data_IF_327312836612
#
_entry.id   IF_327312836612
#
_cell.length_a   1.000
_cell.length_b   1.000
_cell.length_c   1.000
_cell.angle_alpha   90.00
_cell.angle_beta   90.00
_cell.angle_gamma   90.00
#
_symmetry.space_group_name_H-M   'P 1'
#
loop_
_entity.id
_entity.type
_entity.pdbx_description
1 polymer ?
#
# COMPACT_ATOMS: atom_id res chain seq x y z
N UNK A 1 19.29 -3.01 20.51
CA UNK A 1 17.82 -2.96 19.97
C UNK A 1 17.17 -4.27 21.25
N UNK A 2 16.75 -3.39 22.01
CA UNK A 2 15.98 -4.01 23.07
C UNK A 2 15.29 -4.92 22.53
N UNK A 3 15.43 -6.07 24.06
CA UNK A 3 14.84 -7.71 23.67
C UNK A 3 13.36 -7.28 23.77
N UNK A 4 12.81 -6.27 24.45
CA UNK A 4 11.34 -6.33 24.44
C UNK A 4 10.23 -5.66 23.12
N UNK A 5 11.85 -5.42 22.24
CA UNK A 5 10.79 -4.55 21.03
C UNK A 5 10.61 -5.96 20.20
N UNK A 6 11.20 -7.12 19.88
CA UNK A 6 10.97 -8.72 19.28
C UNK A 6 9.90 -9.24 19.90
N UNK A 7 9.24 -9.05 21.27
CA UNK A 7 8.30 -10.04 21.85
C UNK A 7 6.66 -9.13 21.43
N UNK A 8 6.72 -7.76 20.87
CA UNK A 8 5.50 -7.74 20.41
C UNK A 8 5.01 -7.24 19.02
N UNK A 9 5.74 -7.80 18.34
CA UNK A 9 5.59 -7.53 16.88
C UNK A 9 4.19 -8.77 16.60
N UNK A 10 3.00 -8.34 16.50
CA UNK A 10 2.31 -9.29 15.98
C UNK A 10 2.67 -9.89 14.84
N UNK A 11 2.97 -11.56 15.43
CA UNK A 11 2.77 -12.74 14.27
C UNK A 11 1.76 -12.58 13.13
N UNK A 12 1.02 -11.73 12.73
CA UNK A 12 -0.08 -11.53 12.07
C UNK A 12 -0.11 -10.96 10.99
N UNK A 13 0.67 -10.34 10.47
CA UNK A 13 1.06 -9.90 8.89
C UNK A 13 1.63 -10.97 7.88
N UNK A 14 0.60 -11.79 7.90
CA UNK A 14 0.50 -13.03 7.04
C UNK A 14 1.00 -12.41 5.71
N UNK A 15 1.78 -13.16 4.81
CA UNK A 15 2.27 -12.93 3.61
C UNK A 15 1.07 -12.33 2.73
N UNK A 16 -0.13 -13.46 2.71
CA UNK A 16 -2.05 -12.70 1.95
C UNK A 16 -2.06 -11.39 2.22
N UNK A 17 -1.47 -10.99 3.21
CA UNK A 17 -1.91 -9.47 3.24
C UNK A 17 -1.74 -8.87 2.81
N UNK A 18 -0.17 -8.71 3.34
CA UNK A 18 1.09 -8.51 1.79
C UNK A 18 0.58 -8.35 0.38
N UNK A 19 0.22 -9.16 -0.05
CA UNK A 19 0.14 -9.46 -1.45
C UNK A 19 -1.23 -8.51 -1.87
N UNK A 20 -2.36 -8.79 -0.97
CA UNK A 20 -3.24 -8.24 -1.04
C UNK A 20 -3.00 -6.77 -1.14
N UNK A 21 -2.07 -5.92 -0.50
CA UNK A 21 -1.97 -4.39 -0.42
C UNK A 21 -0.90 -4.51 -1.49
N UNK A 22 -0.12 -5.07 -2.19
CA UNK A 22 0.59 -4.45 -3.13
C UNK A 22 -0.09 -5.31 -4.42
N UNK A 23 -1.06 -5.54 -4.64
CA UNK A 23 -2.33 -5.67 -5.55
C UNK A 23 -3.40 -4.80 -5.69
N UNK A 24 -3.27 -4.20 -4.67
CA UNK A 24 -4.28 -3.26 -4.37
C UNK A 24 -3.79 -1.82 -4.81
N UNK A 25 -2.39 -1.83 -4.57
CA UNK A 25 -0.88 -0.53 -4.71
C UNK A 25 -1.19 -0.39 -6.20
N UNK A 26 -0.69 -1.47 -6.88
CA UNK A 26 -0.70 -1.36 -8.43
C UNK A 26 -2.56 -1.21 -9.21
N UNK A 27 -3.36 -2.00 -8.79
CA UNK A 27 -5.07 -1.65 -8.95
C UNK A 27 -5.36 -0.41 -9.07
N UNK A 28 -5.15 0.58 -7.83
CA UNK A 28 -5.45 1.68 -7.75
C UNK A 28 -4.40 3.03 -8.71
N UNK A 29 -3.05 2.60 -8.77
CA UNK A 29 -2.06 3.47 -9.36
C UNK A 29 -2.52 2.66 -10.83
N UNK A 30 -2.45 2.27 -11.49
CA UNK A 30 -3.71 1.66 -13.11
C UNK A 30 -4.40 2.85 -12.74
N UNK A 31 -5.62 2.64 -11.77
CA UNK A 31 -7.11 3.49 -11.92
C UNK A 31 -6.47 4.54 -11.74
N UNK A 32 -6.02 5.66 -11.05
CA UNK A 32 -5.73 6.94 -11.14
C UNK A 32 -4.63 7.27 -12.59
N UNK A 33 -4.07 6.37 -13.12
CA UNK A 33 -3.39 6.62 -14.09
C UNK A 33 -4.22 7.34 -15.50
N UNK A 34 -5.17 6.32 -15.11
CA UNK A 34 -6.00 5.97 -16.82
C UNK A 34 -7.12 7.12 -16.42
N UNK A 35 -7.63 7.41 -14.92
CA UNK A 35 -9.07 7.82 -14.83
C UNK A 35 -8.57 9.50 -14.24
N UNK A 36 -7.55 9.38 -13.94
CA UNK A 36 -7.34 10.85 -13.13
C UNK A 36 -5.71 11.48 -14.04
N UNK A 37 -5.84 11.78 -15.01
CA UNK A 37 -5.03 12.64 -15.67
C UNK A 37 -3.21 12.06 -15.97
N UNK A 38 -3.30 11.06 -15.63
CA UNK A 38 -1.80 10.47 -15.79
C UNK A 38 -0.97 10.42 -14.31
N UNK A 39 -1.75 10.49 -13.09
CA UNK A 39 -1.12 10.82 -12.01
C UNK A 39 -1.30 9.52 -10.88
N UNK A 40 -0.30 9.23 -10.23
CA UNK A 40 0.02 7.96 -9.55
C UNK A 40 -0.61 8.43 -7.94
N UNK A 41 -1.24 7.58 -7.23
CA UNK A 41 -1.94 7.94 -6.18
C UNK A 41 -0.63 6.95 -5.23
N UNK A 42 0.02 5.71 -4.98
CA UNK A 42 0.99 5.39 -4.71
C UNK A 42 2.55 5.40 -5.40
N UNK A 43 2.57 5.53 -6.64
CA UNK A 43 3.87 5.34 -7.12
C UNK A 43 4.41 7.03 -7.13
N UNK A 44 4.95 7.52 -5.99
CA UNK A 44 5.19 8.82 -6.11
C UNK A 44 6.63 9.33 -6.91
N UNK A 45 7.25 8.34 -7.36
CA UNK A 45 8.20 8.35 -8.53
C UNK A 45 8.07 8.59 -9.64
N UNK A 46 6.78 8.14 -9.89
CA UNK A 46 6.58 8.32 -11.27
C UNK A 46 5.92 9.69 -11.29
N UNK A 47 5.37 10.29 -10.21
CA UNK A 47 4.78 11.70 -10.35
C UNK A 47 5.89 13.06 -10.34
N UNK A 48 6.95 12.61 -9.43
CA UNK A 48 8.23 13.47 -9.32
C UNK A 48 8.82 13.23 -10.80
N UNK A 49 9.25 12.88 -11.46
CA UNK A 49 9.59 12.71 -12.87
C UNK A 49 8.34 13.03 -14.02
N UNK A 50 7.41 12.93 -13.50
CA UNK A 50 6.26 13.65 -14.64
C UNK A 50 6.20 15.19 -14.77
N UNK A 51 6.57 15.12 -13.10
CA UNK A 51 6.70 16.91 -12.53
C UNK A 51 7.83 17.83 -13.13
N UNK A 52 8.85 16.95 -13.25
CA UNK A 52 10.38 17.37 -13.88
C UNK A 52 10.21 18.08 -15.43
N UNK A 53 9.94 16.45 -16.16
CA UNK A 53 9.18 16.80 -17.62
C UNK A 53 8.22 17.74 -17.95
N UNK A 54 7.27 17.98 -17.14
CA UNK A 54 6.51 19.56 -17.31
C UNK A 54 7.06 20.48 -16.92
N UNK A 55 7.98 20.64 -15.86
CA UNK A 55 8.53 21.74 -15.57
C UNK A 55 9.42 22.39 -16.43
N UNK A 56 10.19 22.00 -17.74
CA UNK A 56 10.78 22.02 -18.67
C UNK A 56 10.16 22.31 -19.72
N UNK A 57 8.84 21.62 -19.84
CA UNK A 57 8.24 22.42 -20.96
C UNK A 57 7.02 23.48 -20.61
N UNK A 58 7.25 24.46 -19.34
CA UNK A 58 6.51 25.47 -18.86
C UNK A 58 5.25 25.32 -18.84
N UNK A 59 4.78 23.86 -18.14
CA UNK A 59 3.13 23.47 -18.10
C UNK A 59 3.33 23.50 -16.56
N UNK A 60 2.81 24.60 -16.17
CA UNK A 60 3.05 24.86 -14.96
C UNK A 60 1.74 24.18 -13.75
N UNK A 61 0.68 24.59 -14.70
CA UNK A 61 -0.57 23.72 -14.25
C UNK A 61 -0.42 22.24 -13.97
N UNK A 62 0.17 21.39 -14.82
CA UNK A 62 -0.14 19.83 -14.81
C UNK A 62 1.44 20.00 -14.19
N UNK A 63 1.95 20.49 -13.42
CA UNK A 63 3.43 20.35 -12.80
C UNK A 63 2.77 20.11 -11.40
N UNK A 64 1.82 21.08 -10.74
CA UNK A 64 1.50 21.20 -9.49
C UNK A 64 0.59 20.06 -9.44
N UNK A 65 -0.25 19.76 -10.53
CA UNK A 65 -0.85 18.38 -10.54
C UNK A 65 -0.46 17.13 -10.20
N UNK A 66 1.10 16.59 -10.53
CA UNK A 66 1.88 15.78 -10.06
C UNK A 66 2.35 16.13 -8.76
N UNK A 67 2.53 17.27 -8.29
CA UNK A 67 3.43 17.97 -7.08
C UNK A 67 2.08 17.92 -5.98
N UNK A 68 0.79 17.77 -6.41
CA UNK A 68 -0.09 17.84 -5.04
C UNK A 68 -0.01 16.26 -4.31
N UNK A 69 0.02 15.19 -5.15
CA UNK A 69 -0.20 14.37 -4.74
C UNK A 69 1.51 13.71 -3.96
N UNK A 70 2.43 14.05 -4.24
CA UNK A 70 3.71 14.11 -3.43
C UNK A 70 3.75 14.48 -2.04
N UNK A 71 2.90 16.06 -2.10
CA UNK A 71 2.92 16.52 -0.94
C UNK A 71 1.92 15.93 -0.28
N UNK A 72 0.88 15.41 -0.76
CA UNK A 72 -0.17 14.57 0.20
C UNK A 72 0.47 13.62 0.76
N UNK A 73 1.18 12.94 -0.15
CA UNK A 73 1.61 11.69 0.62
C UNK A 73 2.74 11.89 1.46
N UNK A 74 3.26 12.91 1.42
CA UNK A 74 4.59 12.99 2.26
C UNK A 74 3.55 13.73 3.93
N UNK A 75 3.04 13.82 3.71
CA UNK A 75 2.12 14.52 5.15
C UNK A 75 1.21 13.14 5.72
N UNK A 76 0.77 12.31 4.74
CA UNK A 76 0.27 11.49 5.11
C UNK A 76 1.00 10.04 5.74
N UNK A 77 2.44 10.03 5.42
CA UNK A 77 3.15 9.45 6.20
C UNK A 77 4.00 9.96 7.30
N UNK A 78 3.79 11.72 7.40
CA UNK A 78 4.27 12.26 8.74
C UNK A 78 3.18 12.02 9.86
N UNK A 79 2.08 12.19 9.23
CA UNK A 79 0.37 12.17 10.00
C UNK A 79 0.72 11.04 11.09
N UNK A 80 1.03 9.94 10.40
CA UNK A 80 0.91 8.30 10.99
C UNK A 80 2.38 8.24 12.03
N UNK A 81 3.46 8.33 11.45
CA UNK A 81 4.45 8.67 12.34
C UNK A 81 4.37 9.08 13.39
N UNK A 82 3.81 10.36 13.55
CA UNK A 82 3.59 11.41 14.58
C UNK A 82 2.48 10.19 15.40
N UNK A 83 1.38 9.87 14.98
CA UNK A 83 0.68 9.47 15.72
C UNK A 83 0.94 7.94 16.45
N UNK A 84 1.86 7.01 15.97
CA UNK A 84 2.12 5.69 16.33
C UNK A 84 3.13 6.31 16.95
N UNK A 85 3.44 7.58 17.17
CA UNK A 85 4.91 7.49 18.64
C UNK A 85 4.11 8.07 19.78
N UNK A 86 2.44 8.54 19.73
CA UNK A 86 1.90 9.44 20.83
C UNK A 86 0.89 7.86 20.60
N UNK A 87 0.05 7.10 20.25
CA UNK A 87 -0.82 6.44 20.44
C UNK A 87 -0.15 5.01 21.28
N UNK A 88 -0.47 4.49 22.63
CA UNK A 88 0.40 3.55 23.21
C UNK A 88 0.27 2.17 22.29
N UNK A 89 0.57 1.10 22.52
CA UNK A 89 0.91 0.18 21.43
C UNK A 89 -0.25 -0.83 21.67
N UNK A 90 -0.95 -0.74 22.44
CA UNK A 90 -1.96 -1.74 22.63
C UNK A 90 -3.00 -2.25 21.61
N UNK A 91 -2.96 -1.21 21.12
CA UNK A 91 -4.31 -1.04 20.23
C UNK A 91 -4.10 -1.42 18.24
N UNK A 92 -2.42 -1.42 18.00
CA UNK A 92 -2.27 -1.68 16.48
C UNK A 92 -2.69 -2.21 15.30
N UNK A 93 -3.69 -3.33 16.03
CA UNK A 93 -4.44 -4.22 14.72
C UNK A 93 -5.77 -3.09 14.64
N UNK A 94 -6.25 -2.92 15.57
CA UNK A 94 -7.21 -1.87 15.78
C UNK A 94 -6.80 -0.28 14.57
N UNK A 95 -5.92 0.22 14.81
CA UNK A 95 -5.42 1.14 13.55
C UNK A 95 -5.55 0.88 12.00
N UNK A 96 -4.70 -0.39 12.13
CA UNK A 96 -5.19 -1.39 10.83
C UNK A 96 -6.32 -1.57 10.27
N UNK A 97 -7.35 -1.59 10.95
CA UNK A 97 -8.44 -2.02 10.93
C UNK A 97 -9.61 -0.98 10.18
N UNK A 98 -9.27 0.23 11.44
CA UNK A 98 -9.71 1.78 10.94
C UNK A 98 -8.96 2.44 9.54
N UNK A 99 -8.03 2.35 8.99
CA UNK A 99 -7.32 2.57 8.16
C UNK A 99 -7.58 2.06 6.71
N UNK A 100 -7.95 0.21 6.85
CA UNK A 100 -8.41 -0.25 6.11
C UNK A 100 -9.85 -0.11 5.88
N UNK A 101 -10.69 0.57 7.07
CA UNK A 101 -12.43 0.99 6.81
C UNK A 101 -12.17 2.21 6.20
N UNK A 102 -11.67 3.21 6.28
CA UNK A 102 -11.17 4.20 5.80
C UNK A 102 -11.07 4.44 4.52
N UNK A 103 -10.28 3.42 3.89
CA UNK A 103 -9.90 3.41 2.31
C UNK A 103 -10.66 2.87 1.58
N UNK A 104 -11.50 1.54 2.45
CA UNK A 104 -12.53 1.69 2.03
C UNK A 104 -13.73 1.94 1.62
N UNK A 105 -14.51 3.20 2.83
CA UNK A 105 -15.51 4.04 2.55
C UNK A 105 -15.14 4.90 1.39
N UNK A 106 -13.67 5.69 1.55
CA UNK A 106 -13.10 6.60 0.41
C UNK A 106 -13.26 6.10 -1.00
N UNK A 107 -12.34 4.65 -1.02
CA UNK A 107 -12.54 4.37 -2.65
C UNK A 107 -14.23 3.60 -3.13
N UNK A 108 -14.98 3.71 -2.05
CA UNK A 108 -16.34 3.33 -2.20
C UNK A 108 -17.06 4.70 -2.63
N UNK A 109 -16.70 5.83 -1.86
CA UNK A 109 -17.28 6.90 -2.56
C UNK A 109 -16.48 7.99 -3.68
N UNK A 110 -15.35 7.54 -4.35
CA UNK A 110 -14.75 7.71 -5.15
C UNK A 110 -15.64 7.67 -6.29
N UNK A 111 -15.99 6.24 -6.30
CA UNK A 111 -16.77 5.19 -7.49
C UNK A 111 -18.06 6.04 -7.60
N UNK A 112 -18.68 6.56 -6.82
CA UNK A 112 -19.61 7.31 -7.06
C UNK A 112 -19.50 8.66 -7.77
N UNK A 113 -18.60 9.32 -7.31
CA UNK A 113 -18.15 10.75 -7.81
C UNK A 113 -18.21 11.25 -9.07
N UNK A 114 -19.00 12.19 -9.64
CA UNK A 114 -19.29 12.49 -11.31
C UNK A 114 -18.30 13.10 -11.26
N UNK A 115 -17.97 13.00 -12.83
CA UNK A 115 -16.64 13.24 -13.62
C UNK A 115 -16.26 14.96 -13.71
N UNK A 116 -17.43 15.88 -13.17
CA UNK A 116 -17.29 17.10 -13.18
C UNK A 116 -15.86 17.46 -11.36
N UNK A 117 -15.51 16.86 -11.08
CA UNK A 117 -14.96 17.01 -9.42
C UNK A 117 -13.66 17.14 -10.17
N UNK A 118 -12.55 18.18 -9.98
CA UNK A 118 -11.09 17.88 -9.85
C UNK A 118 -10.42 17.00 -9.79
N UNK A 119 -9.94 16.28 -11.27
CA UNK A 119 -8.95 14.72 -10.31
C UNK A 119 -8.10 15.10 -9.27
N UNK A 120 -7.63 16.35 -9.26
CA UNK A 120 -6.58 16.82 -7.86
C UNK A 120 -6.94 16.30 -6.35
N UNK A 121 -8.53 17.02 -6.66
CA UNK A 121 -9.07 16.70 -4.87
C UNK A 121 -9.51 14.86 -5.06
N UNK A 122 -9.21 14.11 -5.90
CA UNK A 122 -9.27 12.37 -5.72
C UNK A 122 -8.13 12.02 -5.72
N UNK A 123 -7.26 12.61 -6.30
CA UNK A 123 -5.21 12.40 -6.50
C UNK A 123 -4.71 12.42 -5.27
N UNK A 124 -5.18 13.69 -4.50
CA UNK A 124 -4.42 14.09 -3.37
C UNK A 124 -5.10 13.03 -2.07
N UNK A 125 -6.37 13.09 -2.25
CA UNK A 125 -6.84 11.66 -1.15
C UNK A 125 -6.55 10.85 -1.04
N UNK A 126 -6.47 10.19 -2.58
CA UNK A 126 -6.17 8.71 -2.60
C UNK A 126 -4.94 8.34 -2.12
N UNK A 127 -3.68 9.68 -2.64
CA UNK A 127 -2.18 9.44 -2.25
C UNK A 127 -2.41 9.78 -0.76
N UNK A 128 -3.19 10.29 -0.29
CA UNK A 128 -2.86 10.69 1.44
C UNK A 128 -3.02 9.15 2.03
N UNK A 129 -4.38 8.77 2.13
CA UNK A 129 -4.68 7.72 2.66
C UNK A 129 -3.32 6.14 2.01
N UNK A 130 -3.02 6.43 0.19
CA UNK A 130 -2.41 5.15 0.56
C UNK A 130 -0.88 5.14 1.56
N UNK A 131 -0.59 6.56 1.65
CA UNK A 131 0.90 6.89 2.62
C UNK A 131 0.52 6.33 3.78
N UNK A 132 -0.83 6.34 4.51
CA UNK A 132 -1.22 6.23 5.63
C UNK A 132 -1.23 4.69 5.77
N UNK A 133 -1.83 3.70 4.45
CA UNK A 133 -1.69 2.47 4.37
C UNK A 133 -0.19 1.98 4.55
N UNK A 134 0.64 2.19 3.45
CA UNK A 134 2.16 1.66 2.97
C UNK A 134 3.01 2.34 4.70
N UNK A 135 2.53 3.32 5.11
CA UNK A 135 3.30 3.20 6.82
C UNK A 135 2.65 2.43 7.69
N UNK A 136 1.60 1.88 7.76
CA UNK A 136 0.92 1.11 8.84
C UNK A 136 0.97 -0.48 8.17
N UNK A 137 1.71 -0.91 7.27
CA UNK A 137 1.54 -2.53 6.79
C UNK A 137 3.16 -2.63 6.11
N UNK A 138 3.99 -1.81 6.92
CA UNK A 138 5.49 -1.90 6.39
C UNK A 138 6.20 -2.76 6.45
N UNK A 139 5.75 -4.07 7.43
CA UNK A 139 6.69 -5.06 7.69
C UNK A 139 6.02 -6.45 7.27
N UNK A 140 6.06 -8.00 6.42
CA UNK A 140 5.41 -9.13 6.54
C UNK A 140 6.92 -10.15 7.44
N UNK A 141 5.74 -11.25 8.00
CA UNK A 141 6.88 -12.03 8.57
C UNK A 141 8.20 -11.18 9.01
N UNK A 142 8.59 -10.19 9.54
CA UNK A 142 9.38 -9.83 10.23
C UNK A 142 10.63 -9.33 9.17
N UNK A 143 10.31 -9.18 7.90
CA UNK A 143 11.04 -9.21 6.57
C UNK A 143 10.54 -7.20 5.97
N UNK A 144 11.24 -6.31 6.33
CA UNK A 144 10.67 -5.03 5.56
C UNK A 144 10.58 -4.94 4.43
N UNK A 145 9.18 -4.80 4.25
CA UNK A 145 9.31 -4.96 2.60
C UNK A 145 8.28 -3.43 1.64
N UNK A 146 8.31 -2.97 1.25
CA UNK A 146 7.07 -1.78 0.69
C UNK A 146 6.12 -2.59 -0.37
N UNK A 147 5.06 -2.61 -0.16
CA UNK A 147 3.62 -2.97 -0.97
C UNK A 147 3.90 -2.27 -1.88
N UNK A 148 4.20 -0.99 -2.35
CA UNK A 148 4.08 0.00 -3.79
C UNK A 148 5.38 0.36 -3.89
N UNK A 149 6.00 0.03 -3.26
CA UNK A 149 8.04 -0.11 -4.19
C UNK A 149 8.52 -1.40 -4.84
N UNK A 150 8.00 -0.93 -5.80
CA UNK A 150 8.46 -2.43 -6.45
C UNK A 150 10.05 -2.37 -6.24
N UNK A 151 11.04 -1.16 -7.16
CA UNK A 151 12.19 -0.90 -7.02
C UNK A 151 13.01 -1.71 -5.78
N UNK A 152 12.18 -1.08 -5.05
CA UNK A 152 13.47 -1.49 -3.58
C UNK A 152 12.82 -2.59 -3.42
N UNK A 153 12.09 -3.57 -3.48
CA UNK A 153 12.19 -4.81 -3.68
C UNK A 153 12.53 -5.72 -4.27
N UNK A 154 12.84 -5.36 -5.53
CA UNK A 154 14.10 -6.13 -6.52
C UNK A 154 15.02 -5.97 -5.97
N UNK A 155 15.46 -4.80 -5.76
CA UNK A 155 17.00 -4.60 -5.02
C UNK A 155 17.16 -5.50 -3.58
N UNK A 156 16.07 -5.71 -2.92
CA UNK A 156 16.16 -6.45 -2.27
C UNK A 156 16.15 -7.97 -2.54
N UNK A 157 15.05 -8.57 -3.40
CA UNK A 157 15.32 -9.70 -4.38
C UNK A 157 16.30 -10.16 -4.45
N UNK A 158 17.13 -8.91 -5.51
CA UNK A 158 18.83 -9.93 -5.87
C UNK A 158 19.44 -10.01 -4.88
N UNK A 159 19.81 -8.98 -3.84
CA UNK A 159 20.59 -9.29 -2.71
C UNK A 159 20.13 -10.61 -2.15
N UNK A 160 18.95 -11.06 -1.95
CA UNK A 160 18.90 -12.16 -0.89
C UNK A 160 19.32 -13.71 -1.96
N UNK A 161 18.77 -13.34 -3.20
CA UNK A 161 19.38 -14.59 -4.26
C UNK A 161 20.83 -14.54 -4.52
N UNK A 162 21.56 -13.78 -4.60
CA UNK A 162 23.15 -13.50 -4.22
C UNK A 162 23.28 -14.59 -3.26
N UNK A 163 22.75 -13.72 -1.86
CA UNK A 163 23.43 -14.58 -0.46
C UNK A 163 22.37 -15.88 -0.51
N UNK A 164 21.75 -16.40 -1.02
CA UNK A 164 21.19 -17.89 -1.41
C UNK A 164 22.63 -18.40 -2.25
N UNK A 165 22.48 -18.25 -3.55
CA UNK A 165 23.80 -18.94 -4.06
C UNK A 165 25.13 -19.13 -3.39
N UNK A 166 25.26 -17.66 -2.66
CA UNK A 166 26.95 -18.07 -1.75
C UNK A 166 26.69 -18.55 -0.65
N UNK A 167 25.77 -18.73 0.15
CA UNK A 167 25.97 -19.35 1.29
C UNK A 167 24.57 -20.64 1.47
N UNK A 168 24.31 -21.32 0.40
CA UNK A 168 22.65 -22.34 0.18
C UNK A 168 22.31 -22.55 1.74
N UNK A 169 21.73 -21.01 2.08
CA UNK A 169 21.17 -20.84 3.02
C UNK A 169 19.48 -20.84 2.32
N UNK A 170 18.42 -21.49 2.63
CA UNK A 170 17.25 -21.95 2.26
C UNK A 170 16.09 -20.42 2.65
N UNK A 171 16.57 -20.20 3.61
CA UNK A 171 15.98 -18.99 4.39
C UNK A 171 15.98 -17.56 3.64
N UNK A 172 17.38 -17.35 2.75
CA UNK A 172 17.52 -16.18 2.25
C UNK A 172 16.75 -16.79 0.82
N UNK A 173 16.72 -18.05 0.06
CA UNK A 173 15.47 -18.06 -1.15
C UNK A 173 13.95 -17.83 -1.02
N UNK A 174 13.77 -18.40 0.55
CA UNK A 174 12.63 -17.65 0.86
C UNK A 174 12.26 -16.50 1.26
N UNK A 175 13.37 -15.59 1.18
CA UNK A 175 12.99 -14.08 1.25
C UNK A 175 13.20 -13.62 -0.20
N UNK A 176 13.88 -14.39 -1.05
CA UNK A 176 13.58 -14.00 -2.17
C UNK A 176 12.05 -14.05 -3.34
N UNK A 177 11.85 -15.52 -2.66
CA UNK A 177 10.54 -15.25 -3.35
C UNK A 177 9.22 -14.75 -3.04
N UNK A 178 9.03 -14.51 -1.52
CA UNK A 178 8.98 -13.27 -1.17
C UNK A 178 8.53 -11.58 -1.49
N UNK A 179 9.77 -11.15 -1.76
CA UNK A 179 10.10 -10.66 -2.70
C UNK A 179 9.27 -10.04 -4.39
N UNK A 180 9.69 -11.14 -4.58
CA UNK A 180 9.59 -11.68 -6.11
C UNK A 180 8.23 -11.67 -6.30
N UNK A 181 6.57 -12.16 -5.25
CA UNK A 181 5.61 -12.33 -5.42
C UNK A 181 4.86 -11.25 -4.71
N UNK A 182 5.22 -10.39 -4.19
CA UNK A 182 4.84 -9.18 -4.14
C UNK A 182 4.66 -7.29 -5.24
N UNK A 183 5.90 -8.16 -5.82
CA UNK A 183 6.00 -7.57 -7.27
C UNK A 183 5.09 -8.11 -7.95
N UNK A 184 5.05 -9.20 -8.35
CA UNK A 184 3.95 -9.89 -8.87
C UNK A 184 2.63 -9.63 -8.78
N UNK A 185 2.47 -10.01 -7.63
CA UNK A 185 1.09 -9.41 -7.11
C UNK A 185 0.76 -7.43 -7.40
N UNK A 186 1.63 -7.06 -7.26
CA UNK A 186 1.48 -5.45 -7.53
C UNK A 186 1.14 -5.52 -9.06
N UNK A 187 2.36 -6.05 -10.19
CA UNK A 187 2.06 -6.39 -11.11
C UNK A 187 0.57 -6.68 -11.96
N UNK A 188 0.12 -7.81 -11.18
CA UNK A 188 -1.42 -8.02 -11.54
C UNK A 188 -2.42 -7.18 -10.90
N UNK A 189 -1.90 -6.87 -9.82
CA UNK A 189 -3.10 -6.11 -9.60
C UNK A 189 -3.15 -4.54 -10.48
N UNK A 190 -2.22 -4.02 -11.30
CA UNK A 190 -2.06 -2.82 -12.39
C UNK A 190 -2.47 -2.91 -13.43
N UNK A 191 -2.26 -4.90 -14.35
CA UNK A 191 -3.35 -5.07 -15.06
C UNK A 191 -4.81 -5.27 -15.05
N UNK A 192 -5.39 -5.79 -13.87
CA UNK A 192 -6.45 -5.86 -13.66
C UNK A 192 -7.62 -4.21 -13.41
N UNK A 193 -6.76 -3.85 -12.40
CA UNK A 193 -7.01 -2.33 -12.77
C UNK A 193 -6.75 -1.73 -13.54
N UNK A 194 -6.46 -1.82 -14.88
CA UNK A 194 -6.25 -1.22 -16.02
C UNK A 194 -7.64 -1.92 -16.75
N UNK A 195 -7.26 -2.78 -16.66
CA UNK A 195 -8.75 -3.76 -17.61
C UNK A 195 -10.19 -3.08 -17.01
N UNK A 196 -10.29 -2.97 -15.88
CA UNK A 196 -11.71 -2.60 -15.20
C UNK A 196 -11.48 -1.46 -15.24
N UNK A 197 -10.91 0.03 -15.24
CA UNK A 197 -10.22 1.07 -15.47
C UNK A 197 -11.24 1.91 -16.77
N UNK A 198 -10.47 0.77 -18.11
CA UNK A 198 -10.97 0.80 -19.07
C UNK A 198 -12.00 0.63 -19.22
N UNK A 199 -13.23 -0.31 -18.60
CA UNK A 199 -14.57 -0.61 -19.00
C UNK A 199 -15.08 0.04 -18.24
N UNK A 200 -15.36 0.40 -16.94
CA UNK A 200 -16.02 0.85 -16.10
C UNK A 200 -15.74 2.48 -15.10
N UNK A 201 -14.32 2.96 -15.84
CA UNK A 201 -14.03 4.14 -15.39
C UNK A 201 -14.37 4.54 -13.78
N UNK A 202 -14.94 5.55 -13.25
CA UNK A 202 -14.73 5.51 -11.71
C UNK A 202 -15.38 4.49 -10.88
N UNK A 203 -15.81 3.71 -11.17
CA UNK A 203 -16.98 2.37 -10.78
C UNK A 203 -15.16 1.25 -10.57
N UNK A 204 -14.79 1.71 -11.15
CA UNK A 204 -13.16 0.43 -10.62
C UNK A 204 -12.59 0.38 -9.82
N UNK A 205 -12.82 1.58 -8.67
CA UNK A 205 -12.58 1.44 -7.27
C UNK A 205 -13.51 0.37 -6.45
N UNK A 206 -14.65 0.26 -6.75
CA UNK A 206 -15.44 -0.77 -6.31
C UNK A 206 -14.75 -2.51 -6.52
N UNK A 207 -14.16 -2.57 -7.12
CA UNK A 207 -13.21 -3.90 -7.35
C UNK A 207 -11.96 -3.94 -6.65
N UNK A 208 -11.12 -2.88 -6.39
CA UNK A 208 -10.28 -3.16 -5.70
C UNK A 208 -11.11 -2.98 -3.91
N UNK A 209 -11.88 -2.19 -3.43
CA UNK A 209 -12.79 -2.46 -2.56
C UNK A 209 -13.06 -4.19 -1.89
N UNK A 210 -13.48 -5.19 -2.89
CA UNK A 210 -13.85 -5.99 -2.58
C UNK A 210 -11.96 -6.69 -1.57
N UNK A 211 -10.64 -6.77 -2.49
CA UNK A 211 -9.52 -7.06 -2.42
C UNK A 211 -9.36 -6.24 -0.53
N UNK A 212 -9.61 -5.23 -0.16
CA UNK A 212 -9.70 -4.55 0.78
C UNK A 212 -10.70 -5.39 1.93
N UNK A 213 -12.11 -5.09 2.11
CA UNK A 213 -12.89 -5.81 2.35
C UNK A 213 -11.94 -6.94 2.80
N UNK A 214 -11.83 -8.55 1.48
CA UNK A 214 -11.20 -9.43 2.26
C UNK A 214 -9.74 -9.70 3.08
N UNK A 215 -9.26 -8.63 3.13
CA UNK A 215 -7.54 -8.01 4.12
C UNK A 215 -8.12 -7.83 5.16
N UNK A 216 -9.45 -7.22 5.37
CA UNK A 216 -10.03 -6.52 6.65
C UNK A 216 -10.54 -7.29 7.36
N UNK A 217 -11.05 -8.53 6.72
CA UNK A 217 -11.75 -9.84 7.16
C UNK A 217 -11.00 -10.84 8.09
N UNK A 218 -10.00 -10.75 7.06
CA UNK A 218 -8.58 -11.78 6.94
C UNK A 218 -7.91 -11.25 8.86
N UNK A 219 -7.71 -9.91 8.79
CA UNK A 219 -7.38 -9.04 10.24
C UNK A 219 -8.27 -9.49 10.91
N UNK A 220 -9.58 -8.93 10.94
CA UNK A 220 -10.29 -9.15 11.90
C UNK A 220 -10.27 -11.04 12.46
N UNK A 221 -10.40 -11.96 11.85
CA UNK A 221 -10.48 -13.65 11.71
C UNK A 221 -9.07 -13.79 12.75
N UNK A 222 -8.00 -13.25 12.16
CA UNK A 222 -6.66 -13.45 13.09
C UNK A 222 -6.29 -13.06 14.54
N UNK A 223 -7.30 -11.77 14.64
CA UNK A 223 -7.33 -11.12 15.97
C UNK A 223 -8.48 -12.26 17.33
N UNK A 224 -9.65 -12.51 16.45
CA UNK A 224 -10.43 -12.94 17.46
C UNK A 224 -9.75 -14.87 17.54
N UNK A 225 -9.00 -15.30 16.57
CA UNK A 225 -8.34 -16.56 17.03
C UNK A 225 -6.80 -16.17 18.33
N UNK A 226 -6.53 -15.09 18.15
CA UNK A 226 -5.75 -15.18 19.18
C UNK A 226 -6.00 -14.88 20.12
N UNK A 227 -6.98 -13.85 20.26
CA UNK A 227 -8.01 -13.80 22.08
C UNK A 227 -8.39 -14.46 22.53
N UNK A 228 -8.98 -15.87 21.55
CA UNK A 228 -9.22 -16.97 21.91
C UNK A 228 -8.39 -18.05 22.70
N UNK A 229 -7.29 -17.62 21.85
CA UNK A 229 -5.78 -19.22 22.40
C UNK A 229 -5.47 -18.41 23.51
N UNK A 230 -5.69 -16.84 23.79
CA UNK A 230 -4.82 -16.17 25.54
C UNK A 230 -5.98 -16.45 25.89
N UNK A 231 -7.17 -16.81 25.85
CA UNK A 231 -8.41 -16.77 27.17
C UNK A 231 -7.65 -18.60 27.56
N UNK A 232 -7.60 -19.44 26.54
CA UNK A 232 -7.56 -20.86 26.84
C UNK A 232 -6.03 -20.95 27.60
N UNK A 233 -4.63 -19.92 27.81
CA UNK A 233 -3.86 -20.35 28.15
C UNK A 233 -4.11 -19.45 29.76
N UNK A 234 -4.93 -18.82 30.18
CA UNK A 234 -5.00 -18.34 31.29
C UNK A 234 -5.93 -19.48 32.39
#
# INVERSE_FOLDING_TARGET
MDIKQKAMTPRGKTMRIGLIMAFVGGFVDAYTYITRDGVFAFAQTGNIIFMGMKLVEGDISRCLMYLLPVVAYFFGVFITDYLNTKIVRTTVITIQTIILTAEIVMLTVVGFLPTNIPNECVTILISFLSAIQVQSFRVVYNTPYACTMCTGNLRSAAERLHKYFATKDKENLTHFLRYMYINLSFLVGAVVGSFFSHRIFEKATWVSCIFLITALVMIIVDRKKKMRLAHFEK
#
